data_IF_087598381686
#
_entry.id   IF_087598381686
#
_cell.length_a   1.000
_cell.length_b   1.000
_cell.length_c   1.000
_cell.angle_alpha   90.00
_cell.angle_beta   90.00
_cell.angle_gamma   90.00
#
_symmetry.space_group_name_H-M   'P 1'
#
loop_
_entity.id
_entity.type
_entity.pdbx_description
1 polymer ?
#
# COMPACT_ATOMS: atom_id res chain seq x y z
N UNK A 1 39.86 3.83 43.65
CA UNK A 1 39.50 4.72 42.95
C UNK A 1 39.89 5.00 41.64
N UNK A 2 39.46 4.38 40.45
CA UNK A 2 40.33 4.32 39.25
C UNK A 2 39.46 5.27 38.27
N UNK A 3 39.90 6.68 38.27
CA UNK A 3 39.08 7.39 36.96
C UNK A 3 39.58 6.70 35.48
N UNK A 4 38.35 6.54 35.39
CA UNK A 4 38.46 5.82 33.67
C UNK A 4 38.30 7.67 32.92
N UNK A 5 39.34 7.41 31.72
CA UNK A 5 39.14 8.58 30.97
C UNK A 5 37.85 8.30 30.08
N UNK A 6 37.18 9.49 30.52
CA UNK A 6 35.89 9.88 29.20
C UNK A 6 36.78 10.41 27.62
N UNK A 7 36.45 9.24 26.68
CA UNK A 7 36.59 9.49 25.34
C UNK A 7 36.16 10.66 24.59
N UNK A 8 36.79 11.11 24.47
CA UNK A 8 36.16 12.67 23.58
C UNK A 8 34.77 12.21 22.69
N UNK A 9 33.69 12.96 22.83
CA UNK A 9 32.49 12.57 21.59
C UNK A 9 32.68 13.22 20.26
N UNK A 10 32.81 12.29 19.50
CA UNK A 10 33.27 13.14 17.91
C UNK A 10 32.08 14.06 17.93
N UNK A 11 33.14 14.78 17.06
CA UNK A 11 31.94 15.88 16.34
C UNK A 11 30.68 15.21 15.68
N UNK A 12 30.71 13.57 15.23
CA UNK A 12 29.73 13.01 14.70
C UNK A 12 28.58 12.57 15.72
N UNK A 13 28.79 12.37 16.86
CA UNK A 13 28.11 12.03 18.14
C UNK A 13 27.43 13.29 18.78
N UNK A 14 28.05 14.44 18.72
CA UNK A 14 27.16 15.87 18.82
C UNK A 14 26.78 16.33 17.63
N UNK A 15 26.77 15.97 16.57
CA UNK A 15 25.60 16.39 15.58
C UNK A 15 25.04 15.03 15.31
N UNK A 16 24.66 14.38 15.25
CA UNK A 16 23.68 13.01 15.47
C UNK A 16 22.68 13.58 16.72
N UNK A 17 22.98 14.54 17.83
CA UNK A 17 21.95 15.02 18.34
C UNK A 17 20.84 16.01 18.22
N UNK A 18 21.51 16.62 17.33
CA UNK A 18 20.72 17.85 16.49
C UNK A 18 19.87 17.51 15.48
N UNK A 19 19.96 16.08 14.39
CA UNK A 19 19.42 15.77 13.82
C UNK A 19 18.18 15.20 14.05
N UNK A 20 16.85 15.16 13.28
CA UNK A 20 15.84 14.92 13.96
C UNK A 20 15.49 13.51 13.75
N UNK A 21 15.10 12.75 14.88
CA UNK A 21 14.85 11.25 14.48
C UNK A 21 14.12 11.02 13.60
N UNK A 22 13.06 11.63 12.58
CA UNK A 22 12.41 11.43 11.29
C UNK A 22 13.79 11.65 10.83
N UNK A 23 14.68 12.40 10.28
CA UNK A 23 15.47 12.17 9.04
C UNK A 23 16.44 11.11 9.61
N UNK A 24 16.76 10.08 10.32
CA UNK A 24 17.81 9.76 10.80
C UNK A 24 16.87 8.48 10.53
N UNK A 25 15.89 8.37 10.76
CA UNK A 25 14.41 6.63 10.34
C UNK A 25 15.06 6.78 8.66
N UNK A 26 14.55 7.78 7.85
CA UNK A 26 14.74 8.07 6.81
C UNK A 26 15.97 7.05 5.91
N UNK A 27 16.87 7.61 6.64
CA UNK A 27 18.36 7.77 5.99
C UNK A 27 18.51 5.88 5.94
N UNK A 28 18.22 5.41 7.29
CA UNK A 28 18.15 4.24 7.43
C UNK A 28 17.23 3.10 6.46
N UNK A 29 16.35 3.85 5.78
CA UNK A 29 15.39 3.31 5.01
C UNK A 29 16.56 3.42 3.66
N UNK A 30 16.70 4.42 3.43
CA UNK A 30 17.23 4.48 1.92
C UNK A 30 18.62 3.60 1.64
N UNK A 31 19.07 3.53 2.66
CA UNK A 31 20.16 2.75 3.17
C UNK A 31 19.66 1.10 2.92
N UNK A 32 18.71 0.65 3.31
CA UNK A 32 18.00 -0.93 3.16
C UNK A 32 17.64 -0.71 1.79
N UNK A 33 16.82 -0.35 1.32
CA UNK A 33 16.47 0.06 0.13
C UNK A 33 17.87 -0.11 -1.30
N UNK A 34 18.87 0.44 -0.95
CA UNK A 34 20.34 0.39 -2.30
C UNK A 34 20.05 1.85 -2.50
N UNK A 35 20.77 1.47 -3.35
CA UNK A 35 21.51 3.27 -4.47
C UNK A 35 20.67 3.27 -5.34
N UNK A 36 19.40 2.09 -5.93
CA UNK A 36 18.65 2.74 -6.66
C UNK A 36 17.56 3.13 -6.39
N UNK A 37 16.67 2.07 -5.52
CA UNK A 37 15.66 2.61 -5.15
C UNK A 37 15.33 3.67 -3.74
N UNK A 38 16.15 3.73 -3.17
CA UNK A 38 16.97 4.50 -2.31
C UNK A 38 16.67 5.83 -3.16
N UNK A 39 17.34 6.12 -4.23
CA UNK A 39 17.03 7.51 -4.90
C UNK A 39 15.80 7.59 -4.90
N UNK A 40 14.61 6.93 -5.41
CA UNK A 40 13.61 6.74 -5.95
C UNK A 40 12.41 7.18 -4.54
N UNK A 41 13.09 6.60 -3.13
CA UNK A 41 12.48 6.50 -2.30
C UNK A 41 12.28 8.00 -1.54
N UNK A 42 13.98 8.74 -1.99
CA UNK A 42 13.99 9.92 -1.20
C UNK A 42 13.67 10.95 -2.05
N UNK A 43 13.27 11.08 -3.60
CA UNK A 43 12.53 11.96 -4.28
C UNK A 43 11.01 11.98 -3.89
N UNK A 44 10.18 11.01 -3.80
CA UNK A 44 8.96 10.58 -3.49
C UNK A 44 8.77 11.15 -2.03
N UNK A 45 9.38 10.84 -0.88
CA UNK A 45 9.91 11.47 0.16
C UNK A 45 9.80 13.63 -0.22
N UNK A 46 10.60 13.84 -0.60
CA UNK A 46 10.57 15.39 -0.83
C UNK A 46 9.87 15.81 -1.91
N UNK A 47 9.16 15.40 -2.58
CA UNK A 47 7.54 15.65 -3.14
C UNK A 47 6.77 15.46 -2.34
N UNK A 48 6.46 14.66 -1.38
CA UNK A 48 5.48 14.71 -0.20
C UNK A 48 5.44 15.63 0.64
N UNK A 49 7.37 16.03 1.35
CA UNK A 49 7.13 17.53 2.18
C UNK A 49 7.05 18.91 1.23
N UNK A 50 7.40 18.90 0.07
CA UNK A 50 7.46 19.69 -0.24
C UNK A 50 5.34 20.35 -0.91
N UNK A 51 5.17 19.22 -0.39
CA UNK A 51 3.43 19.38 -0.77
C UNK A 51 2.95 18.87 -2.73
N UNK A 52 4.03 18.71 -3.16
CA UNK A 52 4.51 18.76 -4.90
C UNK A 52 3.42 17.45 -5.36
N UNK A 53 2.09 16.72 -4.50
CA UNK A 53 1.55 15.79 -4.69
C UNK A 53 1.06 16.22 -6.05
N UNK A 54 1.45 15.19 -7.06
CA UNK A 54 0.50 15.16 -8.75
C UNK A 54 -0.85 14.85 -8.23
N UNK A 55 -1.65 15.46 -9.12
CA UNK A 55 -3.40 14.93 -9.49
C UNK A 55 -3.29 14.05 -10.59
N UNK A 56 -1.82 14.05 -10.61
CA UNK A 56 -1.89 12.68 -12.07
C UNK A 56 -1.15 11.29 -11.57
N UNK A 57 -0.98 11.38 -10.51
CA UNK A 57 -0.91 9.95 -9.75
C UNK A 57 -2.09 8.77 -9.81
N UNK A 58 -3.40 9.48 -9.79
CA UNK A 58 -4.49 8.94 -9.61
C UNK A 58 -5.52 9.08 -11.32
N UNK A 59 -4.58 8.47 -12.41
CA UNK A 59 -5.47 8.15 -13.53
C UNK A 59 -5.17 6.61 -13.66
N UNK A 60 -5.57 5.87 -13.07
CA UNK A 60 -5.50 4.95 -13.56
C UNK A 60 -6.82 4.71 -14.60
N UNK A 61 -6.68 3.94 -15.66
CA UNK A 61 -7.65 3.49 -17.05
C UNK A 61 -9.12 3.52 -16.23
N UNK A 62 -9.95 4.09 -16.50
CA UNK A 62 -11.21 3.35 -16.69
C UNK A 62 -11.62 2.23 -16.78
N UNK A 63 -10.77 1.81 -17.81
CA UNK A 63 -11.11 0.27 -19.01
C UNK A 63 -10.25 -0.69 -18.07
N UNK A 64 -9.67 -0.13 -16.80
CA UNK A 64 -8.61 -1.54 -16.15
C UNK A 64 -9.61 -2.62 -15.31
N UNK A 65 -9.26 -3.20 -15.34
CA UNK A 65 -9.78 -5.13 -14.98
C UNK A 65 -9.23 -5.60 -14.70
N UNK A 66 -7.62 -5.54 -14.77
CA UNK A 66 -6.89 -6.88 -13.50
C UNK A 66 -5.86 -5.66 -12.81
N UNK A 67 -5.58 -5.97 -11.68
CA UNK A 67 -5.21 -5.43 -10.48
C UNK A 67 -4.34 -6.15 -9.73
N UNK A 68 -3.50 -5.48 -9.05
CA UNK A 68 -2.61 -6.40 -8.47
C UNK A 68 -1.94 -5.31 -7.04
N UNK A 69 -2.39 -5.83 -5.50
CA UNK A 69 -2.14 -5.06 -4.59
C UNK A 69 -0.69 -5.67 -4.35
N UNK A 70 0.19 -4.53 -3.81
CA UNK A 70 1.31 -5.07 -3.47
C UNK A 70 2.05 -4.25 -1.88
N UNK A 71 2.21 -4.96 -0.82
CA UNK A 71 3.17 -4.56 0.08
C UNK A 71 4.37 -5.15 0.54
N UNK A 72 5.08 -5.22 1.57
CA UNK A 72 6.29 -6.25 2.13
C UNK A 72 6.05 -7.65 2.21
N UNK A 73 4.95 -8.23 2.71
CA UNK A 73 5.17 -9.47 3.54
C UNK A 73 3.81 -10.16 2.19
N UNK A 74 3.12 -9.33 2.20
CA UNK A 74 1.60 -10.04 1.56
C UNK A 74 0.75 -10.70 2.91
N UNK A 75 0.64 -10.33 3.87
CA UNK A 75 0.05 -10.77 5.34
C UNK A 75 -0.59 -9.79 5.53
N UNK A 76 -1.08 -8.76 5.18
CA UNK A 76 -1.30 -7.15 6.04
C UNK A 76 -2.21 -6.75 4.63
N UNK A 77 -1.29 -5.52 4.68
CA UNK A 77 -2.31 -4.24 3.76
C UNK A 77 -3.10 -4.91 2.77
N UNK A 78 -2.30 -5.55 1.49
CA UNK A 78 -2.03 -6.21 -0.10
C UNK A 78 -3.15 -7.59 0.33
N UNK A 79 -3.27 -8.16 0.88
CA UNK A 79 -4.07 -9.56 1.51
C UNK A 79 -5.68 -8.38 1.58
N UNK A 80 -5.65 -7.90 2.52
CA UNK A 80 -6.49 -7.37 2.80
C UNK A 80 -7.12 -6.35 1.84
N UNK A 81 -6.48 -5.65 1.00
CA UNK A 81 -7.09 -4.91 -0.13
C UNK A 81 -7.70 -5.96 -1.34
N UNK A 82 -7.17 -6.90 -1.70
CA UNK A 82 -7.32 -8.10 -2.45
C UNK A 82 -9.08 -8.45 -2.12
N UNK A 83 -8.89 -8.87 -0.55
CA UNK A 83 -10.23 -9.13 -0.22
C UNK A 83 -11.52 -8.50 -0.04
N UNK A 84 -11.20 -7.35 0.05
CA UNK A 84 -12.16 -6.22 0.15
C UNK A 84 -12.63 -6.32 -1.32
N UNK A 85 -11.53 -5.70 -2.41
CA UNK A 85 -11.97 -5.67 -3.73
C UNK A 85 -13.15 -6.83 -4.11
N UNK A 86 -12.87 -8.40 -3.93
CA UNK A 86 -13.33 -9.17 -3.88
C UNK A 86 -14.80 -9.40 -3.46
N UNK A 87 -14.84 -9.32 -1.86
CA UNK A 87 -16.53 -8.85 -1.44
C UNK A 87 -17.26 -7.78 -1.93
N UNK A 88 -16.86 -6.69 -2.43
CA UNK A 88 -17.46 -5.35 -3.43
C UNK A 88 -17.93 -5.76 -4.32
N UNK A 89 -17.08 -7.11 -4.92
CA UNK A 89 -17.54 -6.86 -6.46
C UNK A 89 -18.24 -8.59 -6.11
N UNK A 90 -18.90 -9.07 -5.60
CA UNK A 90 -19.54 -10.23 -5.04
C UNK A 90 -21.56 -9.81 -5.38
N UNK A 91 -21.48 -8.51 -4.97
CA UNK A 91 -22.83 -7.61 -5.32
C UNK A 91 -22.78 -7.07 -6.86
N UNK A 92 -21.68 -7.60 -7.50
CA UNK A 92 -21.82 -6.50 -8.79
C UNK A 92 -22.93 -7.27 -10.22
N UNK A 93 -23.14 -6.70 -11.28
CA UNK A 93 -23.71 -6.85 -11.86
C UNK A 93 -22.97 -8.22 -12.57
N UNK A 94 -23.40 -9.14 -13.65
CA UNK A 94 -22.47 -10.45 -14.16
C UNK A 94 -21.67 -9.86 -15.42
N UNK A 95 -21.65 -8.54 -15.73
CA UNK A 95 -21.14 -7.93 -16.53
C UNK A 95 -19.69 -7.30 -16.12
N UNK A 96 -19.48 -7.82 -15.24
CA UNK A 96 -18.56 -6.97 -14.08
C UNK A 96 -17.61 -8.40 -13.40
N UNK A 97 -17.92 -9.88 -13.45
CA UNK A 97 -17.15 -10.79 -13.15
C UNK A 97 -15.77 -10.91 -13.56
N UNK A 98 -15.16 -10.19 -14.61
CA UNK A 98 -14.15 -10.26 -15.37
C UNK A 98 -13.28 -9.66 -14.81
N UNK A 99 -12.84 -9.24 -13.57
CA UNK A 99 -12.28 -8.51 -12.57
C UNK A 99 -10.88 -9.67 -12.05
N UNK A 100 -10.20 -9.50 -12.81
CA UNK A 100 -9.00 -9.84 -11.96
C UNK A 100 -7.59 -9.33 -11.00
N UNK A 101 -8.06 -9.97 -10.13
CA UNK A 101 -7.35 -9.48 -8.55
C UNK A 101 -6.69 -10.43 -8.04
N UNK A 102 -5.64 -9.38 -8.06
CA UNK A 102 -4.62 -10.36 -7.14
C UNK A 102 -3.63 -10.21 -6.33
N UNK A 103 -3.16 -10.45 -5.01
CA UNK A 103 -2.36 -9.56 -3.95
C UNK A 103 -1.10 -10.28 -4.01
N UNK A 104 0.20 -9.50 -4.04
CA UNK A 104 1.31 -9.99 -3.74
C UNK A 104 2.71 -9.64 -3.02
N UNK A 105 3.35 -9.86 -2.37
CA UNK A 105 4.70 -9.45 -1.29
C UNK A 105 5.82 -9.01 -2.27
N UNK A 106 6.54 -8.14 -2.27
CA UNK A 106 8.29 -8.10 -2.46
C UNK A 106 9.07 -9.13 -1.60
N UNK A 107 8.75 -8.92 -0.51
CA UNK A 107 9.69 -9.64 0.46
C UNK A 107 8.61 -10.82 0.87
N UNK A 108 7.42 -11.36 0.34
CA UNK A 108 6.56 -12.51 0.77
C UNK A 108 7.41 -13.98 1.31
N UNK A 109 7.08 -14.79 2.09
CA UNK A 109 7.19 -15.77 2.52
C UNK A 109 5.82 -16.60 1.80
N UNK A 110 6.32 -17.20 0.84
CA UNK A 110 5.12 -17.95 0.48
C UNK A 110 4.26 -19.06 0.80
N UNK A 111 3.13 -19.03 1.10
CA UNK A 111 1.99 -19.85 2.15
C UNK A 111 1.65 -19.61 2.69
N UNK A 112 2.84 -18.76 3.53
CA UNK A 112 2.37 -17.69 4.88
C UNK A 112 0.66 -17.33 5.07
N UNK A 113 -0.45 -18.06 6.05
CA UNK A 113 -1.22 -17.39 6.20
C UNK A 113 -1.17 -15.61 6.50
N UNK A 114 -2.69 -15.08 6.32
CA UNK A 114 -2.15 -13.36 6.69
C UNK A 114 -2.03 -13.09 8.55
N UNK A 115 -1.72 -12.27 8.55
CA UNK A 115 -1.54 -11.95 10.40
C UNK A 115 -2.92 -11.70 11.02
N UNK A 116 -2.55 -12.91 12.61
CA UNK A 116 -3.88 -12.61 13.26
C UNK A 116 -4.96 -11.46 13.37
N UNK A 117 -4.00 -10.45 13.49
CA UNK A 117 -4.90 -9.23 13.80
C UNK A 117 -5.52 -8.58 12.45
N UNK A 118 -5.06 -8.57 11.21
CA UNK A 118 -5.37 -8.29 9.79
C UNK A 118 -6.34 -9.37 9.74
N UNK A 119 -6.27 -10.88 10.24
CA UNK A 119 -7.71 -11.46 10.15
C UNK A 119 -8.65 -11.35 11.13
N UNK A 120 -8.49 -11.00 12.30
CA UNK A 120 -9.52 -10.07 12.95
C UNK A 120 -10.27 -8.68 12.58
N UNK A 121 -9.37 -8.18 12.14
CA UNK A 121 -9.80 -6.61 11.48
C UNK A 121 -10.73 -6.76 10.52
N UNK A 122 -10.49 -7.59 9.82
CA UNK A 122 -11.00 -8.47 7.83
C UNK A 122 -12.29 -9.18 9.12
N UNK A 123 -12.34 -9.76 10.11
CA UNK A 123 -14.05 -10.24 10.43
C UNK A 123 -14.64 -9.54 10.76
N UNK A 124 -14.30 -8.50 11.56
CA UNK A 124 -14.98 -6.75 11.96
C UNK A 124 -15.46 -6.22 10.91
N UNK A 125 -15.38 -6.50 9.33
CA UNK A 125 -15.78 -5.83 8.20
C UNK A 125 -16.24 -7.01 7.46
N UNK A 126 -16.65 -8.75 7.95
CA UNK A 126 -17.20 -9.34 7.43
C UNK A 126 -16.97 -10.04 6.44
N UNK A 127 -15.39 -9.81 6.64
CA UNK A 127 -14.41 -10.53 5.68
C UNK A 127 -13.50 -11.99 5.68
N UNK A 128 -13.65 -13.09 5.81
CA UNK A 128 -12.72 -14.20 6.36
C UNK A 128 -11.24 -14.12 5.21
N UNK A 129 -10.00 -14.18 5.93
CA UNK A 129 -9.01 -14.40 4.89
C UNK A 129 -8.33 -15.40 5.09
N UNK A 130 -8.99 -16.47 5.83
CA UNK A 130 -8.76 -18.19 5.94
C UNK A 130 -7.82 -18.65 4.62
N UNK A 131 -8.68 -18.23 3.48
CA UNK A 131 -8.24 -19.03 2.63
C UNK A 131 -6.73 -18.23 2.13
N UNK A 132 -6.67 -16.77 2.40
CA UNK A 132 -5.20 -16.33 2.23
C UNK A 132 -3.92 -17.04 2.15
N UNK A 133 -3.44 -17.07 1.17
CA UNK A 133 -1.80 -18.06 0.99
C UNK A 133 -0.84 -16.40 0.78
N UNK A 134 0.15 -16.09 1.21
CA UNK A 134 1.26 -14.91 0.64
C UNK A 134 2.12 -15.62 -0.73
N UNK A 135 2.21 -14.51 -1.39
CA UNK A 135 2.94 -15.12 -2.86
C UNK A 135 3.79 -14.05 -3.13
N UNK A 136 5.05 -14.31 -3.06
CA UNK A 136 6.21 -13.35 -4.21
C UNK A 136 5.34 -12.59 -5.16
N UNK A 137 6.00 -11.20 -5.83
CA UNK A 137 5.50 -10.53 -6.59
C UNK A 137 6.16 -11.12 -7.84
N UNK A 138 5.80 -11.52 -8.92
CA UNK A 138 6.07 -11.49 -10.24
C UNK A 138 6.27 -11.06 -11.03
N UNK A 139 7.13 -11.27 -12.68
CA UNK A 139 7.25 -10.00 -13.75
C UNK A 139 5.63 -10.25 -14.34
N UNK A 140 5.59 -11.76 -14.43
CA UNK A 140 4.00 -12.71 -15.17
C UNK A 140 2.61 -11.55 -14.29
N UNK A 141 2.96 -11.19 -13.35
CA UNK A 141 1.66 -10.78 -12.38
C UNK A 141 1.89 -9.53 -12.57
N UNK A 142 2.93 -8.87 -12.46
CA UNK A 142 3.02 -7.38 -12.78
C UNK A 142 2.77 -7.18 -14.28
N UNK A 143 3.09 -7.68 -15.65
CA UNK A 143 2.68 -7.86 -16.70
C UNK A 143 1.59 -7.66 -17.47
N UNK A 144 1.06 -8.51 -16.65
CA UNK A 144 -1.00 -9.17 -16.82
C UNK A 144 -1.51 -7.75 -16.00
N UNK A 145 -1.05 -7.41 -15.70
CA UNK A 145 -2.38 -6.46 -15.02
C UNK A 145 -2.14 -5.02 -15.35
N UNK A 146 -3.07 -4.26 -15.49
CA UNK A 146 -4.05 -3.04 -16.22
C UNK A 146 -2.83 -2.25 -14.77
N UNK A 147 -3.22 -2.28 -13.54
CA UNK A 147 -2.99 -1.13 -12.72
C UNK A 147 -1.54 -1.94 -11.32
N UNK A 148 -1.23 -1.55 -10.57
CA UNK A 148 -0.30 -1.97 -9.59
C UNK A 148 -0.11 -1.15 -8.32
N UNK A 149 -0.77 -1.74 -7.40
CA UNK A 149 -1.00 -0.78 -6.43
C UNK A 149 0.69 -1.10 -5.35
N UNK A 150 1.08 0.52 -5.10
CA UNK A 150 1.45 0.20 -3.87
C UNK A 150 0.75 0.76 -2.83
N UNK A 151 1.70 0.08 -1.33
CA UNK A 151 0.76 0.65 0.00
C UNK A 151 1.63 1.92 0.75
N UNK A 152 2.87 1.70 0.35
CA UNK A 152 3.81 2.71 0.78
C UNK A 152 4.61 3.31 -0.38
N UNK A 153 6.10 4.48 -0.03
CA UNK A 153 6.98 4.78 -0.86
C UNK A 153 7.93 3.88 -0.63
N UNK A 154 8.26 3.13 0.21
CA UNK A 154 9.22 1.93 0.08
C UNK A 154 9.08 0.95 -1.12
N UNK A 155 7.60 0.46 -1.03
CA UNK A 155 7.14 -0.30 -1.57
C UNK A 155 6.91 -0.08 -3.22
N UNK A 156 6.43 1.42 -3.65
CA UNK A 156 6.58 2.23 -5.17
C UNK A 156 7.97 2.29 -5.65
N UNK A 157 9.06 2.65 -4.91
CA UNK A 157 10.66 2.97 -5.19
C UNK A 157 10.89 1.61 -5.28
N UNK A 158 10.88 0.17 -4.49
CA UNK A 158 11.07 -0.81 -4.95
C UNK A 158 10.53 -1.76 -6.35
N UNK A 159 9.36 -1.30 -6.67
CA UNK A 159 8.42 -1.67 -7.89
C UNK A 159 8.99 -0.80 -8.87
N UNK A 160 9.20 0.45 -8.79
CA UNK A 160 9.61 1.23 -10.07
C UNK A 160 11.25 0.96 -10.31
N UNK A 161 11.81 0.38 -9.51
CA UNK A 161 13.54 -0.42 -9.44
C UNK A 161 13.54 -1.85 -10.06
N UNK A 162 12.40 -2.60 -9.83
CA UNK A 162 12.29 -3.84 -10.60
C UNK A 162 11.37 -3.62 -11.57
N UNK A 163 10.69 -2.83 -11.93
CA UNK A 163 10.15 -2.97 -13.00
C UNK A 163 9.85 -1.34 -14.00
N UNK A 164 11.10 -1.35 -14.15
CA UNK A 164 10.80 0.04 -14.76
C UNK A 164 10.23 0.30 -15.72
N UNK A 165 9.94 -0.30 -16.50
CA UNK A 165 9.47 -0.66 -18.00
C UNK A 165 7.77 -0.16 -17.44
N UNK A 166 7.42 -0.60 -16.36
CA UNK A 166 6.11 -0.87 -15.82
C UNK A 166 5.57 0.24 -15.17
N UNK A 167 6.34 1.02 -15.01
CA UNK A 167 6.39 2.54 -14.35
C UNK A 167 5.10 3.45 -14.68
N UNK A 168 4.29 3.47 -15.63
CA UNK A 168 2.81 4.13 -15.79
C UNK A 168 2.06 3.19 -15.76
N UNK A 169 2.07 2.18 -15.22
CA UNK A 169 0.53 1.59 -14.32
C UNK A 169 0.85 0.97 -13.34
N UNK A 170 2.23 1.47 -12.73
CA UNK A 170 2.58 1.71 -11.07
C UNK A 170 1.87 2.55 -10.03
N UNK A 171 1.04 2.32 -9.28
CA UNK A 171 0.42 3.83 -8.74
C UNK A 171 0.47 3.57 -6.83
N UNK A 172 -0.09 4.61 -5.96
CA UNK A 172 0.16 4.40 -5.25
C UNK A 172 -1.61 4.44 -4.59
N UNK A 173 -2.29 2.87 -3.81
CA UNK A 173 -3.55 2.68 -3.31
C UNK A 173 -4.17 4.07 -2.65
N UNK A 174 -3.52 4.76 -1.63
CA UNK A 174 -3.89 5.86 -1.50
C UNK A 174 -4.15 7.24 -1.96
N UNK A 175 -3.80 6.95 -3.19
CA UNK A 175 -4.44 8.05 -4.39
C UNK A 175 -5.99 8.20 -4.00
N UNK A 176 -6.55 7.04 -3.73
CA UNK A 176 -8.19 6.64 -3.65
C UNK A 176 -8.71 7.08 -2.27
N UNK A 177 -7.48 7.43 -1.47
CA UNK A 177 -7.99 7.91 0.05
C UNK A 177 -8.89 9.02 0.02
N UNK A 178 -9.41 9.50 1.37
CA UNK A 178 -9.93 10.52 1.27
C UNK A 178 -9.80 11.75 2.22
N UNK A 179 -9.99 13.19 2.40
CA UNK A 179 -9.32 13.95 2.93
C UNK A 179 -8.04 14.18 3.26
N UNK A 180 -7.32 14.23 3.72
CA UNK A 180 -6.02 14.69 4.00
C UNK A 180 -4.85 13.10 3.86
N UNK A 181 -5.50 12.11 3.82
CA UNK A 181 -4.61 11.26 3.64
C UNK A 181 -4.69 10.23 1.74
N UNK A 182 -5.05 11.20 1.19
CA UNK A 182 -4.84 11.12 0.07
C UNK A 182 -3.55 11.24 -0.50
N UNK A 183 -3.00 10.72 -1.58
CA UNK A 183 -1.73 10.38 -2.04
C UNK A 183 -0.53 10.19 -0.80
N UNK A 184 -0.76 9.80 0.37
CA UNK A 184 0.11 9.69 1.68
C UNK A 184 0.42 8.21 1.18
N UNK A 185 1.08 7.59 2.29
CA UNK A 185 1.04 6.06 2.70
C UNK A 185 0.33 5.90 3.61
N UNK A 186 0.08 4.11 3.05
CA UNK A 186 -0.70 3.28 4.31
C UNK A 186 0.10 3.28 5.48
N UNK A 187 0.20 3.15 6.25
CA UNK A 187 1.04 2.88 7.20
C UNK A 187 1.33 1.26 6.96
N UNK A 188 2.42 0.99 7.47
CA UNK A 188 2.38 -0.62 8.18
C UNK A 188 1.94 -0.85 9.41
N UNK A 189 0.57 -1.61 9.39
CA UNK A 189 0.73 -2.13 11.30
C UNK A 189 1.12 -3.08 11.53
N UNK A 190 2.10 -3.71 11.02
CA UNK A 190 3.02 -5.43 11.38
C UNK A 190 3.42 -4.70 12.45
N UNK A 191 4.31 -3.79 13.05
CA UNK A 191 4.40 -3.27 14.69
C UNK A 191 3.40 -2.51 15.24
N UNK A 192 2.55 -2.15 15.12
CA UNK A 192 1.64 -1.64 16.12
C UNK A 192 0.55 -2.41 16.64
N UNK A 193 -0.23 -2.41 16.97
CA UNK A 193 -1.41 -3.25 17.46
C UNK A 193 -2.66 -3.66 16.92
N UNK A 194 -3.74 -4.22 17.57
CA UNK A 194 -5.05 -4.61 16.48
C UNK A 194 -5.84 -3.29 16.28
N UNK A 195 -5.46 -2.28 17.24
CA UNK A 195 -6.55 -1.10 16.66
C UNK A 195 -6.07 0.04 15.91
N UNK A 196 -4.46 -0.22 15.56
CA UNK A 196 -3.44 -0.04 14.45
C UNK A 196 -4.17 -0.72 13.37
N UNK A 197 -4.21 -1.75 13.25
CA UNK A 197 -4.48 -2.94 11.94
C UNK A 197 -6.37 -2.58 11.15
N UNK A 198 -7.00 -2.24 12.73
CA UNK A 198 -8.20 -1.78 12.25
C UNK A 198 -8.16 -0.76 11.67
N UNK A 199 -7.54 0.30 12.17
CA UNK A 199 -7.76 1.53 11.23
C UNK A 199 -6.94 1.00 9.90
N UNK A 200 -6.25 0.65 9.91
CA UNK A 200 -5.42 0.57 8.46
C UNK A 200 -6.35 -0.38 7.54
N UNK A 201 -7.56 -1.57 7.79
CA UNK A 201 -8.75 -1.78 7.45
C UNK A 201 -9.57 -1.18 7.10
N UNK A 202 -10.01 0.18 7.50
CA UNK A 202 -10.89 1.03 7.24
C UNK A 202 -10.49 1.88 6.33
N UNK A 203 -8.96 2.50 6.32
CA UNK A 203 -8.55 3.31 5.25
C UNK A 203 -8.45 2.32 3.70
N UNK A 204 -7.91 0.91 3.62
CA UNK A 204 -7.99 0.35 2.59
C UNK A 204 -9.64 0.00 1.58
N UNK A 205 -10.29 -0.06 2.96
CA UNK A 205 -12.02 -0.27 2.68
C UNK A 205 -12.16 1.37 2.08
N UNK A 206 -11.80 2.37 1.89
CA UNK A 206 -12.06 3.44 1.75
C UNK A 206 -11.55 3.42 0.46
N UNK A 207 -10.39 3.45 0.45
CA UNK A 207 -9.52 3.35 -1.04
C UNK A 207 -9.80 2.46 -1.66
N UNK A 208 -10.27 1.41 -1.70
CA UNK A 208 -10.79 0.01 -2.29
C UNK A 208 -12.42 0.61 -3.05
N UNK A 209 -13.08 0.89 -2.53
CA UNK A 209 -14.24 1.68 -2.80
C UNK A 209 -14.25 2.64 -3.54
N UNK A 210 -13.31 3.62 -3.45
CA UNK A 210 -13.34 4.85 -4.21
C UNK A 210 -12.77 4.52 -6.03
N UNK A 211 -11.54 3.20 -5.64
CA UNK A 211 -10.98 2.22 -6.83
C UNK A 211 -11.89 1.94 -7.90
N UNK A 212 -12.95 1.35 -6.88
CA UNK A 212 -13.71 0.45 -7.61
C UNK A 212 -15.03 1.71 -8.67
N UNK A 213 -15.43 2.97 -7.76
CA UNK A 213 -16.11 3.88 -8.15
C UNK A 213 -15.27 4.33 -9.58
N UNK A 214 -13.95 4.33 -9.26
CA UNK A 214 -13.19 5.12 -10.83
C UNK A 214 -13.24 4.60 -12.25
N UNK A 215 -13.22 3.15 -11.65
CA UNK A 215 -12.52 2.00 -12.59
C UNK A 215 -13.91 1.19 -13.26
N UNK A 216 -13.88 0.54 -12.50
CA UNK A 216 -15.00 -0.49 -12.20
C UNK A 216 -16.83 -0.37 -12.77
N UNK A 217 -16.81 0.87 -12.11
CA UNK A 217 -18.69 1.44 -11.53
C UNK A 217 -18.11 2.87 -12.59
N UNK A 218 -17.37 2.94 -13.18
CA UNK A 218 -17.50 4.58 -14.15
C UNK A 218 -18.71 5.08 -14.81
N UNK A 219 -19.62 4.10 -15.10
CA UNK A 219 -20.71 4.67 -15.65
C UNK A 219 -21.85 4.96 -14.53
N UNK A 220 -22.37 5.93 -14.86
CA UNK A 220 -23.24 6.79 -13.36
C UNK A 220 -24.65 5.91 -13.29
N UNK A 221 -25.48 4.89 -14.06
CA UNK A 221 -26.02 3.61 -13.98
C UNK A 221 -25.10 2.64 -12.88
N UNK A 222 -24.16 2.13 -12.94
CA UNK A 222 -23.22 1.37 -12.09
C UNK A 222 -22.89 1.81 -11.02
N UNK A 223 -22.62 2.88 -10.99
CA UNK A 223 -22.33 3.56 -10.11
C UNK A 223 -23.68 3.80 -8.69
N UNK A 224 -24.49 4.34 -8.99
CA UNK A 224 -25.77 4.70 -8.29
C UNK A 224 -26.29 3.46 -7.50
N UNK A 225 -26.19 2.39 -8.92
CA UNK A 225 -26.65 0.58 -7.93
C UNK A 225 -25.58 0.39 -6.98
N UNK A 226 -24.55 0.36 -6.88
CA UNK A 226 -23.29 0.02 -5.93
C UNK A 226 -23.15 1.24 -4.89
N UNK A 227 -23.51 2.33 -4.69
CA UNK A 227 -23.62 3.05 -3.44
C UNK A 227 -24.91 3.35 -2.98
N UNK A 228 -25.77 2.73 -3.40
CA UNK A 228 -26.91 2.29 -2.65
C UNK A 228 -27.48 1.27 -1.43
N UNK A 229 -26.82 0.49 -1.68
CA UNK A 229 -26.50 -0.77 -0.27
C UNK A 229 -25.64 -0.45 1.00
N UNK A 230 -24.72 0.68 0.30
CA UNK A 230 -24.01 0.95 1.30
C UNK A 230 -24.54 2.41 2.38
N UNK A 231 -25.28 2.98 1.95
CA UNK A 231 -25.90 4.57 2.07
C UNK A 231 -26.77 3.74 3.34
N UNK A 232 -27.52 2.54 3.39
CA UNK A 232 -28.36 1.80 4.53
C UNK A 232 -27.86 0.96 5.67
N UNK A 233 -26.59 1.10 5.48
CA UNK A 233 -25.68 0.38 6.79
C UNK A 233 -25.48 1.57 7.21
#
# INVERSE_FOLDING_TARGET
>A
MSDEPLEPKTFKDVARKFIPRFLLQQRGIIRRLGPGAGRIYAGLRLKDVLGMRTKHEATVPAAARSFVFVCFGNIMRSAMAEFLMRKALESAPEEIEKVRIVSAGLHANPGREAHPWMQEAAADLGISLASHRAKVLTREMVDASDAVFAMDFQNKAELLTLYPDAANKIFMLSAFAEGAWRCREIPDPYLGDLEVTRHCAKELQICIRNLLSATVFSSSKQRSAYEEPLARR
#
